data_IF_163260651736
#
_entry.id   IF_163260651736
#
_cell.length_a   1.000
_cell.length_b   1.000
_cell.length_c   1.000
_cell.angle_alpha   90.00
_cell.angle_beta   90.00
_cell.angle_gamma   90.00
#
_symmetry.space_group_name_H-M   'P 1'
#
loop_
_entity.id
_entity.type
_entity.pdbx_description
1 polymer ?
#
# COMPACT_ATOMS: atom_id res chain seq x y z
N UNK A 1 3.86 -30.51 -6.11
CA UNK A 1 3.32 -29.40 -5.28
C UNK A 1 1.78 -28.95 -5.69
N UNK A 2 1.14 -28.73 -4.93
CA UNK A 2 -0.22 -28.35 -5.67
C UNK A 2 0.00 -27.23 -5.95
N UNK A 3 -0.99 -26.98 -6.72
CA UNK A 3 -0.83 -25.62 -7.64
C UNK A 3 -1.84 -24.35 -7.02
N UNK A 4 -1.13 -23.75 -5.66
CA UNK A 4 -2.04 -22.61 -4.53
C UNK A 4 -2.71 -21.84 -5.42
N UNK A 5 -4.56 -21.96 -4.98
CA UNK A 5 -5.09 -20.71 -5.59
C UNK A 5 -4.88 -19.52 -6.11
N UNK A 6 -5.59 -18.55 -6.89
CA UNK A 6 -5.32 -17.35 -7.10
C UNK A 6 -5.42 -16.67 -5.73
N UNK A 7 -6.52 -17.08 -4.84
CA UNK A 7 -7.21 -16.66 -3.15
C UNK A 7 -5.85 -16.87 -2.27
N UNK A 8 -5.29 -17.85 -2.72
CA UNK A 8 -4.12 -18.52 -1.51
C UNK A 8 -2.90 -17.59 -1.49
N UNK A 9 -2.78 -17.07 -3.03
CA UNK A 9 -1.70 -15.86 -3.38
C UNK A 9 -1.71 -15.19 -3.23
N UNK A 10 -3.02 -14.32 -3.27
CA UNK A 10 -3.61 -13.46 -2.52
C UNK A 10 -3.51 -12.94 -0.80
N UNK A 11 -3.63 -13.75 -0.43
CA UNK A 11 -3.71 -13.88 1.22
C UNK A 11 -2.15 -14.43 1.82
N UNK A 12 -1.68 -14.65 0.61
CA UNK A 12 0.19 -14.63 1.19
C UNK A 12 0.81 -13.67 0.97
N UNK A 13 0.35 -13.39 0.24
CA UNK A 13 1.18 -11.71 -0.36
C UNK A 13 0.43 -10.34 0.97
N UNK A 14 -0.60 -10.57 1.41
CA UNK A 14 -1.19 -9.16 1.90
C UNK A 14 -0.50 -9.64 3.35
N UNK A 15 -0.18 -11.17 3.60
CA UNK A 15 0.54 -11.52 4.87
C UNK A 15 1.75 -11.43 5.24
N UNK A 16 2.49 -11.56 4.11
CA UNK A 16 3.86 -10.68 3.01
C UNK A 16 4.27 -9.08 3.60
N UNK A 17 3.02 -8.67 3.45
CA UNK A 17 3.14 -7.03 3.59
C UNK A 17 2.75 -7.01 4.78
N UNK A 18 1.84 -7.51 6.12
CA UNK A 18 2.02 -7.31 7.56
C UNK A 18 3.32 -7.43 7.86
N UNK A 19 4.04 -8.45 7.48
CA UNK A 19 5.13 -8.49 8.44
C UNK A 19 6.62 -7.71 7.78
N UNK A 20 6.63 -7.38 6.60
CA UNK A 20 6.91 -5.90 6.00
C UNK A 20 6.88 -5.10 7.15
N UNK A 21 5.42 -4.22 7.11
CA UNK A 21 5.14 -3.28 8.26
C UNK A 21 5.39 -3.09 9.24
N UNK A 22 5.65 -4.82 9.80
CA UNK A 22 5.98 -4.96 11.17
C UNK A 22 7.43 -4.85 11.64
N UNK A 23 8.19 -4.38 10.18
CA UNK A 23 9.55 -3.99 10.44
C UNK A 23 10.07 -5.53 10.57
N UNK A 24 9.71 -6.64 9.94
CA UNK A 24 10.44 -7.91 9.62
C UNK A 24 11.34 -7.83 8.36
N UNK A 25 12.65 -8.45 8.71
CA UNK A 25 13.25 -8.23 7.11
C UNK A 25 12.54 -8.90 6.17
N UNK A 26 13.16 -9.07 5.13
CA UNK A 26 12.76 -9.79 4.03
C UNK A 26 13.08 -11.39 4.21
N UNK A 27 14.63 -11.84 4.75
CA UNK A 27 14.99 -12.93 4.92
C UNK A 27 14.27 -13.77 5.61
N UNK A 28 13.33 -13.03 6.96
CA UNK A 28 12.65 -13.59 8.15
C UNK A 28 11.40 -13.71 7.56
N UNK A 29 10.71 -13.24 6.98
CA UNK A 29 9.19 -12.90 6.65
C UNK A 29 9.47 -13.86 5.52
N UNK A 30 10.04 -14.56 4.97
CA UNK A 30 10.24 -15.56 3.89
C UNK A 30 10.77 -16.88 4.30
N UNK A 31 10.77 -17.06 5.61
CA UNK A 31 11.11 -18.08 6.42
C UNK A 31 9.61 -18.85 7.04
N UNK A 32 8.94 -17.60 7.65
CA UNK A 32 7.87 -17.74 8.42
C UNK A 32 7.15 -17.82 6.97
N UNK A 33 7.10 -17.44 6.18
CA UNK A 33 5.74 -17.79 5.08
C UNK A 33 5.70 -19.02 4.45
N UNK A 34 7.18 -19.42 4.59
CA UNK A 34 7.79 -20.65 3.93
C UNK A 34 6.96 -22.27 4.75
N UNK A 35 7.13 -21.49 6.15
CA UNK A 35 6.55 -22.50 7.26
C UNK A 35 5.16 -22.57 7.18
N UNK A 36 4.72 -21.73 7.07
CA UNK A 36 3.28 -21.33 7.12
C UNK A 36 2.48 -22.11 6.31
N UNK A 37 2.86 -21.83 5.24
CA UNK A 37 2.09 -22.10 3.75
C UNK A 37 2.77 -23.12 3.03
N UNK A 38 3.90 -23.66 3.82
CA UNK A 38 4.18 -25.10 3.06
C UNK A 38 5.00 -24.77 1.92
N UNK A 39 5.02 -23.75 1.15
CA UNK A 39 5.40 -23.20 -0.17
C UNK A 39 7.56 -23.14 0.27
N UNK A 40 8.04 -23.01 -1.37
CA UNK A 40 9.29 -23.14 -1.06
C UNK A 40 10.09 -21.51 -0.72
N UNK A 41 11.10 -21.53 -0.20
CA UNK A 41 11.86 -19.88 -0.23
C UNK A 41 11.82 -19.44 -1.01
N UNK A 42 12.19 -19.60 -2.13
CA UNK A 42 11.87 -18.88 -3.54
C UNK A 42 10.54 -18.18 -3.67
N UNK A 43 9.40 -19.48 -3.56
CA UNK A 43 8.16 -18.81 -3.51
C UNK A 43 7.84 -17.76 -3.05
N UNK A 44 7.91 -17.67 -1.66
CA UNK A 44 7.99 -16.89 -0.53
C UNK A 44 8.45 -15.31 -0.84
N UNK A 45 9.69 -15.40 -0.90
CA UNK A 45 10.71 -14.25 -1.46
C UNK A 45 9.88 -13.78 -2.55
N UNK A 46 9.68 -14.25 -3.82
CA UNK A 46 8.94 -14.23 -4.75
C UNK A 46 7.80 -12.93 -4.60
N UNK A 47 6.98 -13.57 -3.73
CA UNK A 47 5.26 -12.70 -3.01
C UNK A 47 5.91 -11.65 -2.12
N UNK A 48 7.30 -11.74 -1.56
CA UNK A 48 7.66 -10.42 -0.70
C UNK A 48 7.93 -9.47 -2.02
N UNK A 49 8.10 -9.16 -2.93
CA UNK A 49 8.94 -8.59 -3.80
C UNK A 49 8.02 -8.15 -4.58
N UNK A 50 6.76 -8.76 -4.52
CA UNK A 50 5.61 -8.31 -5.36
C UNK A 50 4.68 -7.81 -4.18
N UNK A 51 4.35 -8.12 -3.22
CA UNK A 51 3.76 -7.17 -2.14
C UNK A 51 4.95 -5.90 -2.04
N UNK A 52 5.90 -5.52 -1.92
CA UNK A 52 7.02 -4.83 -1.67
C UNK A 52 6.36 -3.91 -3.34
N UNK A 53 6.52 -4.38 -4.59
CA UNK A 53 6.50 -3.59 -5.74
C UNK A 53 4.82 -2.55 -5.45
N UNK A 54 3.93 -3.91 -5.27
CA UNK A 54 2.39 -2.95 -5.11
C UNK A 54 2.40 -2.03 -4.23
N UNK A 55 3.09 -2.29 -2.73
CA UNK A 55 3.23 -0.45 -1.83
C UNK A 55 3.65 0.31 -2.23
N UNK A 56 5.16 0.34 -3.23
CA UNK A 56 5.85 0.95 -3.24
C UNK A 56 4.55 2.08 -4.68
N UNK A 57 3.84 1.41 -5.37
CA UNK A 57 3.33 1.64 -6.62
C UNK A 57 1.91 2.69 -5.77
N UNK A 58 1.24 2.06 -5.17
CA UNK A 58 0.15 2.81 -3.63
C UNK A 58 0.67 4.26 -3.38
N UNK A 59 1.59 4.26 -2.69
CA UNK A 59 2.64 5.22 -1.88
C UNK A 59 3.24 6.44 -3.34
N UNK A 60 3.58 5.83 -4.39
CA UNK A 60 3.34 6.90 -5.71
C UNK A 60 2.38 7.43 -6.15
N UNK A 61 1.43 6.73 -5.74
CA UNK A 61 -0.53 6.90 -6.52
C UNK A 61 -0.88 7.89 -5.74
N UNK A 62 0.04 8.60 -4.23
CA UNK A 62 -0.28 9.04 -3.38
C UNK A 62 -0.39 10.48 -4.07
N UNK A 63 -1.69 11.41 -3.88
CA UNK A 63 -0.93 12.87 -4.48
C UNK A 63 0.00 13.27 -3.43
N UNK A 64 1.49 13.73 -4.20
CA UNK A 64 2.72 14.44 -3.30
C UNK A 64 1.75 15.75 -3.01
N UNK A 65 1.75 15.95 -1.09
CA UNK A 65 1.05 17.04 -1.19
C UNK A 65 1.83 18.03 -1.34
N UNK A 66 1.48 19.44 -2.06
CA UNK A 66 2.45 20.14 -2.44
C UNK A 66 3.01 20.98 -1.16
N UNK A 67 4.33 20.60 -0.88
CA UNK A 67 5.41 21.29 -0.55
C UNK A 67 5.66 22.78 -0.66
N UNK A 68 4.75 23.39 -1.30
CA UNK A 68 4.82 24.64 -1.52
C UNK A 68 4.86 25.37 -0.37
N UNK A 69 5.68 26.37 0.78
CA UNK A 69 5.93 26.61 1.58
C UNK A 69 4.97 27.93 1.84
N UNK A 70 4.24 28.31 0.04
CA UNK A 70 3.48 29.73 -0.18
C UNK A 70 2.10 29.26 0.76
N UNK A 71 1.68 28.10 0.66
CA UNK A 71 0.11 28.01 1.55
C UNK A 71 0.15 28.27 2.82
N UNK A 72 1.23 28.08 3.51
CA UNK A 72 1.29 27.97 5.01
C UNK A 72 0.87 29.18 5.72
N UNK A 73 0.87 30.51 5.00
CA UNK A 73 0.53 32.02 5.46
C UNK A 73 -0.33 32.66 4.83
N UNK A 74 -1.17 32.28 4.01
CA UNK A 74 -2.96 32.67 3.86
C UNK A 74 -3.90 32.35 4.33
N UNK A 75 -4.63 32.06 5.24
CA UNK A 75 -5.96 31.96 6.14
C UNK A 75 -6.77 31.94 5.07
N UNK A 76 -6.78 32.75 4.03
CA UNK A 76 -7.97 32.55 2.97
C UNK A 76 -7.90 31.98 1.46
N UNK A 77 -7.06 31.08 1.89
CA UNK A 77 -6.32 30.07 0.74
C UNK A 77 -6.99 28.73 0.67
N UNK A 78 -7.12 28.91 2.43
CA UNK A 78 -7.71 27.20 2.91
C UNK A 78 -9.39 27.33 3.04
N UNK A 79 -9.48 28.24 2.91
CA UNK A 79 -11.18 28.29 2.56
C UNK A 79 -11.38 28.21 1.49
N UNK A 80 -11.26 28.71 0.40
CA UNK A 80 -11.18 28.80 -1.11
C UNK A 80 -10.90 27.34 -1.21
N UNK A 81 -10.25 26.54 -1.04
CA UNK A 81 -9.72 25.16 -0.72
C UNK A 81 -11.20 24.16 -0.73
N UNK A 82 -11.45 24.60 1.09
CA UNK A 82 -12.55 23.90 1.70
C UNK A 82 -14.05 23.90 0.86
N UNK A 83 -14.33 25.38 0.43
CA UNK A 83 -15.20 25.56 -0.68
C UNK A 83 -15.24 24.78 -2.22
N UNK A 84 -14.00 24.19 -2.68
CA UNK A 84 -14.05 23.80 -3.96
C UNK A 84 -14.39 22.47 -3.70
N UNK A 85 -13.61 22.05 -2.53
CA UNK A 85 -14.01 20.28 -1.94
C UNK A 85 -15.34 20.49 -1.38
N UNK A 86 -15.89 21.58 -0.73
CA UNK A 86 -17.51 20.69 -0.28
C UNK A 86 -18.59 21.20 -1.87
N UNK A 87 -18.25 21.98 -2.80
CA UNK A 87 -18.83 22.05 -3.85
C UNK A 87 -18.94 20.82 -4.74
N UNK A 88 -17.74 20.14 -4.93
CA UNK A 88 -17.18 18.95 -5.92
C UNK A 88 -17.94 17.77 -5.22
N UNK A 89 -18.58 17.75 -3.99
CA UNK A 89 -19.31 16.58 -2.93
C UNK A 89 -20.88 17.12 -3.26
N UNK A 90 -20.76 18.22 -3.44
CA UNK A 90 -22.45 18.15 -3.43
C UNK A 90 -22.93 18.02 -5.19
N UNK A 91 -21.87 18.20 -6.20
CA UNK A 91 -22.30 18.06 -7.23
C UNK A 91 -22.22 16.54 -8.11
N UNK A 92 -21.80 15.48 -6.56
CA UNK A 92 -21.74 13.98 -7.12
C UNK A 92 -23.08 13.39 -6.81
N UNK A 93 -23.85 14.36 -6.21
CA UNK A 93 -25.34 13.92 -5.60
C UNK A 93 -26.66 14.20 -6.89
N UNK A 94 -26.12 14.24 -7.61
CA UNK A 94 -27.42 14.18 -8.75
C UNK A 94 -26.80 13.49 -10.17
#
# INVERSE_FOLDING_TARGET
MAIATRAQRVQRRNEALKLIADGVPPTDAASQLTVKWGCSRRTSLRDIEIAQSELVKALQRLPSIPTNSIWNHTPRAMDHWKESLNRSICSAEH
#
